data_IF_217569090814
#
_entry.id   IF_217569090814
#
_cell.length_a   1.000
_cell.length_b   1.000
_cell.length_c   1.000
_cell.angle_alpha   90.00
_cell.angle_beta   90.00
_cell.angle_gamma   90.00
#
_symmetry.space_group_name_H-M   'P 1'
#
loop_
_entity.id
_entity.type
_entity.pdbx_description
1 polymer ?
#
# COMPACT_ATOMS: atom_id res chain seq x y z
N UNK A 1 14.84 -38.16 56.68
CA UNK A 1 15.22 -37.90 55.69
C UNK A 1 14.64 -37.61 54.54
N UNK A 2 14.34 -36.22 53.87
CA UNK A 2 14.09 -36.19 52.43
C UNK A 2 14.21 -34.55 52.08
N UNK A 3 15.53 -34.16 51.34
CA UNK A 3 15.61 -32.99 51.28
C UNK A 3 14.88 -32.60 50.21
N UNK A 4 14.12 -31.41 49.97
CA UNK A 4 13.31 -30.89 48.71
C UNK A 4 14.32 -29.93 48.41
N UNK A 5 14.93 -30.29 47.08
CA UNK A 5 15.34 -29.21 46.14
C UNK A 5 14.68 -28.85 45.49
N UNK A 6 14.22 -27.32 45.41
CA UNK A 6 13.83 -26.33 44.86
C UNK A 6 15.02 -25.52 43.84
N UNK A 7 14.47 -25.94 42.27
CA UNK A 7 15.11 -25.35 41.34
C UNK A 7 14.24 -24.45 41.07
N UNK A 8 14.65 -22.94 41.27
CA UNK A 8 14.61 -21.56 40.29
C UNK A 8 15.07 -21.33 38.99
N UNK A 9 13.98 -21.48 37.97
CA UNK A 9 14.13 -20.97 36.57
C UNK A 9 14.12 -19.46 36.87
N UNK A 10 15.36 -19.03 37.02
CA UNK A 10 15.37 -17.41 36.22
C UNK A 10 15.43 -17.73 34.69
N UNK A 11 13.73 -17.47 34.22
CA UNK A 11 13.87 -16.65 32.66
C UNK A 11 14.14 -15.68 32.59
N UNK A 12 15.39 -15.48 31.91
CA UNK A 12 16.40 -14.26 31.61
C UNK A 12 15.31 -13.88 30.47
N UNK A 13 14.52 -13.10 30.57
CA UNK A 13 13.56 -12.27 28.92
C UNK A 13 14.93 -11.14 28.71
N UNK A 14 15.48 -12.25 27.53
CA UNK A 14 16.57 -11.19 26.63
C UNK A 14 15.72 -10.88 26.02
N UNK A 15 15.04 -9.55 26.05
CA UNK A 15 14.16 -8.85 24.81
C UNK A 15 14.84 -8.73 23.43
N UNK A 16 15.20 -9.61 22.69
CA UNK A 16 15.98 -9.05 21.37
C UNK A 16 15.23 -7.82 21.25
N UNK A 17 15.99 -6.64 20.90
CA UNK A 17 16.33 -5.75 20.49
C UNK A 17 16.47 -6.16 18.85
N UNK A 18 15.10 -5.97 17.96
CA UNK A 18 15.38 -6.37 16.22
C UNK A 18 16.90 -5.50 16.00
N UNK A 19 17.81 -5.61 15.59
CA UNK A 19 18.81 -5.07 14.92
C UNK A 19 18.09 -4.29 13.92
N UNK A 20 18.23 -2.85 14.00
CA UNK A 20 17.67 -1.92 13.57
C UNK A 20 18.19 -2.22 12.12
N UNK A 21 17.86 -2.34 10.75
CA UNK A 21 18.05 -2.49 9.71
C UNK A 21 17.65 -1.13 8.91
N UNK A 22 18.99 -0.51 8.18
CA UNK A 22 19.07 0.34 7.00
C UNK A 22 18.68 -0.02 6.42
N UNK A 23 17.61 1.05 5.28
CA UNK A 23 17.19 1.03 3.83
C UNK A 23 17.49 1.91 3.15
N UNK A 24 17.29 1.78 2.01
CA UNK A 24 17.55 2.80 0.83
C UNK A 24 16.76 2.52 0.10
N UNK A 25 15.60 3.35 -0.74
CA UNK A 25 15.12 3.35 -1.79
C UNK A 25 16.18 3.38 -3.11
N UNK A 26 16.54 2.24 -3.87
CA UNK A 26 17.20 2.09 -5.22
C UNK A 26 16.27 2.35 -6.39
N UNK A 27 17.25 3.22 -7.19
CA UNK A 27 16.19 3.27 -8.57
C UNK A 27 16.13 2.01 -9.08
N UNK A 28 15.04 1.38 -9.81
CA UNK A 28 15.32 0.18 -10.17
C UNK A 28 14.88 0.67 -11.63
N UNK A 29 13.75 1.70 -11.76
CA UNK A 29 13.66 1.92 -13.24
C UNK A 29 13.43 3.55 -13.48
N UNK A 30 14.14 4.30 -14.21
CA UNK A 30 14.27 5.90 -14.37
C UNK A 30 12.80 6.10 -15.74
N UNK A 31 12.09 7.20 -15.40
CA UNK A 31 10.82 6.94 -16.57
C UNK A 31 10.13 5.80 -17.10
N UNK A 32 9.98 4.63 -16.83
CA UNK A 32 9.63 3.88 -17.60
C UNK A 32 7.74 3.92 -18.20
N UNK A 33 7.28 4.71 -17.48
CA UNK A 33 5.64 5.39 -18.27
C UNK A 33 5.52 7.12 -17.82
N UNK A 34 5.20 7.97 -18.27
CA UNK A 34 4.68 8.99 -17.59
C UNK A 34 3.33 8.91 -17.08
N UNK A 35 4.18 9.41 -15.39
CA UNK A 35 3.00 10.01 -14.58
C UNK A 35 2.49 8.20 -14.08
N UNK A 36 3.70 7.35 -13.74
CA UNK A 36 3.06 6.55 -13.21
C UNK A 36 2.32 6.16 -11.84
N UNK A 37 1.67 5.55 -11.76
CA UNK A 37 0.31 5.44 -10.97
C UNK A 37 0.42 4.49 -9.78
N UNK A 38 0.82 3.55 -10.59
CA UNK A 38 1.11 1.88 -9.37
C UNK A 38 2.22 1.01 -10.47
N UNK A 39 2.55 0.13 -9.49
CA UNK A 39 3.63 -0.97 -9.86
C UNK A 39 3.23 -2.09 -9.18
N UNK A 40 2.72 -3.39 -9.91
CA UNK A 40 2.24 -4.68 -9.23
C UNK A 40 3.25 -5.40 -10.16
N UNK A 41 2.98 -7.21 -9.39
CA UNK A 41 3.34 -8.33 -10.05
C UNK A 41 1.82 -9.12 -10.42
N UNK A 42 1.92 -9.83 -11.06
CA UNK A 42 0.92 -10.72 -11.42
C UNK A 42 0.83 -12.24 -10.73
N UNK A 43 0.24 -12.95 -10.03
CA UNK A 43 0.06 -14.20 -10.08
C UNK A 43 0.79 -14.87 -11.16
N UNK A 44 1.95 -16.10 -10.84
CA UNK A 44 2.38 -17.24 -11.62
C UNK A 44 3.38 -16.15 -12.42
N UNK A 45 3.87 -14.50 -12.48
CA UNK A 45 4.55 -13.82 -13.50
C UNK A 45 5.62 -13.46 -12.56
N UNK A 46 6.47 -13.75 -11.36
CA UNK A 46 7.31 -13.06 -10.56
C UNK A 46 8.13 -12.70 -10.98
N UNK A 47 8.88 -12.49 -12.12
CA UNK A 47 10.03 -12.08 -12.74
C UNK A 47 9.28 -10.65 -13.65
N UNK A 48 8.50 -10.15 -13.84
CA UNK A 48 7.66 -8.83 -14.04
C UNK A 48 6.83 -8.09 -12.97
N UNK A 49 7.25 -6.71 -13.22
CA UNK A 49 6.36 -5.58 -12.89
C UNK A 49 5.53 -4.74 -13.59
N UNK A 50 4.30 -4.66 -13.19
CA UNK A 50 3.51 -3.88 -14.26
C UNK A 50 3.25 -2.46 -14.04
N UNK A 51 3.85 -1.44 -14.48
CA UNK A 51 3.75 -0.01 -14.25
C UNK A 51 2.79 0.30 -15.12
N UNK A 52 1.67 0.65 -14.39
CA UNK A 52 0.52 2.14 -14.96
C UNK A 52 0.84 3.50 -15.17
N UNK A 53 0.61 4.03 -16.49
CA UNK A 53 0.44 5.39 -16.40
C UNK A 53 -0.99 5.90 -16.14
N UNK A 54 -1.08 6.99 -15.23
CA UNK A 54 -2.07 7.53 -15.20
C UNK A 54 -3.32 8.13 -16.80
N UNK A 55 -2.02 9.11 -17.37
CA UNK A 55 -2.33 9.75 -18.57
C UNK A 55 -2.43 9.12 -19.65
N UNK A 56 -1.69 8.18 -20.21
CA UNK A 56 -1.51 7.48 -21.45
C UNK A 56 -2.21 6.96 -21.14
N UNK A 57 -2.78 5.85 -19.92
CA UNK A 57 -3.59 4.64 -19.80
C UNK A 57 -2.94 3.31 -20.52
N UNK A 58 -1.41 3.94 -20.55
CA UNK A 58 -0.95 2.62 -20.74
C UNK A 58 -0.16 1.83 -19.97
N UNK A 59 -0.13 0.09 -19.87
CA UNK A 59 0.91 -0.60 -18.91
C UNK A 59 1.76 -1.00 -19.47
N UNK A 60 3.04 -1.04 -19.00
CA UNK A 60 4.27 -1.59 -19.42
C UNK A 60 4.45 -2.69 -18.58
N UNK A 61 5.43 -3.64 -18.80
CA UNK A 61 5.91 -4.58 -18.01
C UNK A 61 7.45 -4.19 -18.02
N UNK A 62 7.76 -4.10 -17.11
CA UNK A 62 9.52 -4.40 -16.40
C UNK A 62 9.89 -5.42 -15.88
N UNK A 63 10.97 -6.07 -16.56
CA UNK A 63 11.71 -7.07 -15.67
C UNK A 63 12.19 -6.59 -14.35
N UNK A 64 11.86 -7.46 -13.54
CA UNK A 64 12.00 -7.15 -12.27
C UNK A 64 13.70 -6.92 -11.55
N UNK A 65 14.36 -7.68 -12.18
CA UNK A 65 15.73 -7.54 -11.79
C UNK A 65 16.31 -6.34 -12.33
N UNK A 66 16.30 -5.95 -13.35
CA UNK A 66 17.24 -4.93 -14.34
C UNK A 66 15.75 -3.61 -14.50
N UNK A 67 14.65 -3.50 -14.17
CA UNK A 67 14.15 -2.41 -14.63
C UNK A 67 13.88 -2.43 -16.17
N UNK A 68 13.99 -3.15 -17.31
CA UNK A 68 14.16 -2.80 -17.87
C UNK A 68 12.84 -2.94 -18.71
N UNK A 69 12.18 -2.28 -19.44
CA UNK A 69 11.01 -2.71 -20.58
C UNK A 69 11.05 -3.69 -21.53
N UNK A 70 10.62 -4.82 -20.78
CA UNK A 70 10.00 -5.90 -21.78
C UNK A 70 9.31 -5.85 -22.78
N UNK A 71 7.47 -5.28 -22.67
CA UNK A 71 6.79 -4.90 -23.34
C UNK A 71 5.96 -3.61 -22.84
N UNK A 72 4.55 -3.07 -23.93
CA UNK A 72 3.67 -2.46 -23.79
C UNK A 72 2.73 -3.43 -23.52
N UNK A 73 2.15 -3.82 -22.18
CA UNK A 73 0.93 -4.68 -21.95
C UNK A 73 -0.22 -4.11 -22.41
N UNK A 74 -0.66 -2.96 -22.45
CA UNK A 74 -2.05 -2.66 -22.31
C UNK A 74 -1.42 -1.39 -22.85
N UNK A 75 -2.50 -0.41 -24.10
CA UNK A 75 -2.46 0.60 -23.81
C UNK A 75 -3.94 1.02 -24.44
N UNK A 76 -4.69 1.62 -24.06
CA UNK A 76 -6.25 2.29 -23.86
C UNK A 76 -6.03 3.61 -25.30
N UNK A 77 -6.32 2.95 -26.37
CA UNK A 77 -6.81 4.41 -27.56
C UNK A 77 -7.65 5.08 -27.25
N UNK A 78 -7.38 6.63 -27.25
CA UNK A 78 -8.66 7.85 -27.26
C UNK A 78 -8.40 8.17 -25.51
N UNK A 79 -7.49 7.70 -24.47
CA UNK A 79 -7.25 8.90 -23.16
C UNK A 79 -6.20 9.99 -23.58
N UNK A 80 -7.37 11.28 -23.49
CA UNK A 80 -6.63 12.62 -23.13
C UNK A 80 -6.96 12.85 -21.79
N UNK A 81 -6.51 12.52 -20.58
CA UNK A 81 -6.83 13.16 -19.03
C UNK A 81 -6.89 13.97 -19.01
N UNK A 82 -7.60 14.97 -18.43
CA UNK A 82 -7.51 15.79 -17.79
C UNK A 82 -7.38 16.23 -16.20
N UNK A 83 -6.80 16.26 -15.32
CA UNK A 83 -6.74 16.35 -13.81
C UNK A 83 -6.84 15.06 -12.78
N UNK A 84 -7.76 14.30 -12.61
CA UNK A 84 -7.83 13.40 -11.66
C UNK A 84 -8.12 12.07 -12.52
N UNK A 85 -8.29 12.09 -13.39
CA UNK A 85 -8.98 10.86 -14.66
C UNK A 85 -7.84 10.49 -15.23
N UNK A 86 -8.06 9.16 -15.98
CA UNK A 86 -7.20 8.17 -16.36
C UNK A 86 -7.44 6.97 -15.40
N UNK A 87 -6.21 5.98 -15.70
CA UNK A 87 -6.35 4.79 -15.00
C UNK A 87 -5.57 5.08 -13.60
N UNK A 88 -6.70 4.88 -13.23
CA UNK A 88 -6.01 4.89 -11.28
C UNK A 88 -5.65 3.46 -10.69
N UNK A 89 -6.21 1.80 -11.28
CA UNK A 89 -5.51 1.22 -10.51
C UNK A 89 -6.03 -0.08 -11.54
N UNK A 90 -5.03 -1.10 -10.91
CA UNK A 90 -5.13 -2.44 -11.63
C UNK A 90 -4.89 -3.33 -10.78
N UNK A 91 -5.98 -4.56 -10.84
CA UNK A 91 -5.48 -5.71 -10.10
C UNK A 91 -5.91 -7.13 -11.33
N UNK A 92 -5.09 -8.03 -10.79
CA UNK A 92 -5.06 -9.29 -11.42
C UNK A 92 -6.01 -10.18 -10.61
N UNK A 93 -6.42 -10.93 -11.27
CA UNK A 93 -7.81 -11.96 -10.93
C UNK A 93 -6.84 -13.12 -10.42
N UNK A 94 -7.15 -13.48 -8.86
CA UNK A 94 -6.29 -14.71 -8.35
C UNK A 94 -5.79 -15.69 -8.74
N UNK A 95 -6.41 -16.32 -10.19
CA UNK A 95 -6.22 -17.39 -11.08
C UNK A 95 -5.74 -16.80 -12.88
N UNK A 96 -5.02 -15.57 -12.44
CA UNK A 96 -4.56 -14.48 -13.64
C UNK A 96 -3.83 -15.86 -14.29
N UNK A 97 -3.24 -17.05 -13.55
CA UNK A 97 -2.08 -17.64 -14.32
C UNK A 97 -2.42 -18.42 -14.81
N UNK A 98 -3.75 -18.52 -14.65
CA UNK A 98 -4.98 -19.98 -15.77
C UNK A 98 -5.53 -19.11 -16.82
N UNK A 99 -6.29 -18.08 -15.96
CA UNK A 99 -7.37 -17.28 -16.79
C UNK A 99 -7.03 -16.22 -17.49
N UNK A 100 -5.43 -15.46 -17.38
CA UNK A 100 -5.44 -13.94 -17.96
C UNK A 100 -6.20 -13.15 -17.20
N UNK A 101 -7.21 -13.07 -16.36
CA UNK A 101 -7.72 -11.97 -16.21
C UNK A 101 -7.24 -10.73 -15.39
N UNK A 102 -7.51 -9.47 -15.66
CA UNK A 102 -7.21 -8.07 -14.86
C UNK A 102 -7.74 -7.61 -14.64
N UNK A 103 -8.42 -6.96 -14.12
CA UNK A 103 -9.49 -5.66 -13.70
C UNK A 103 -8.51 -4.24 -14.16
N UNK A 104 -9.10 -3.19 -14.26
CA UNK A 104 -8.99 -1.60 -14.24
C UNK A 104 -9.52 -0.86 -13.50
N UNK A 105 -9.58 0.01 -12.67
CA UNK A 105 -9.89 1.23 -11.92
C UNK A 105 -10.13 2.31 -12.92
N UNK A 106 -10.54 2.97 -13.71
CA UNK A 106 -10.82 3.93 -14.63
C UNK A 106 -11.56 5.44 -14.33
N UNK A 107 -11.53 6.39 -14.33
CA UNK A 107 -11.89 7.70 -14.04
C UNK A 107 -11.93 8.63 -15.32
N UNK A 108 -13.00 8.71 -16.25
CA UNK A 108 -13.02 9.72 -16.90
C UNK A 108 -13.67 11.60 -16.93
N UNK A 109 -12.76 12.54 -16.74
CA UNK A 109 -13.73 13.56 -16.98
C UNK A 109 -15.03 14.11 -18.21
N UNK A 110 -14.41 13.33 -19.12
CA UNK A 110 -15.31 13.61 -20.56
C UNK A 110 -16.74 12.66 -20.33
N UNK A 111 -16.53 11.96 -19.33
CA UNK A 111 -17.29 10.75 -19.44
C UNK A 111 -17.50 10.55 -17.86
N UNK A 112 -18.07 11.04 -17.02
CA UNK A 112 -17.64 11.23 -15.68
C UNK A 112 -18.57 9.73 -14.41
N UNK A 113 -17.85 8.79 -15.24
CA UNK A 113 -18.24 7.90 -14.79
C UNK A 113 -16.63 6.98 -14.18
N UNK A 114 -16.64 6.48 -12.62
CA UNK A 114 -15.89 5.50 -12.51
C UNK A 114 -16.33 3.84 -12.67
N UNK A 115 -15.09 3.60 -13.25
CA UNK A 115 -14.98 2.11 -14.38
C UNK A 115 -14.83 1.19 -13.45
N UNK A 116 -14.55 -0.09 -13.29
CA UNK A 116 -14.37 -1.26 -12.92
C UNK A 116 -14.44 -2.07 -14.21
N UNK A 117 -13.16 -2.51 -15.32
CA UNK A 117 -13.70 -3.19 -16.51
C UNK A 117 -12.91 -4.38 -16.18
N UNK A 118 -12.94 -5.05 -16.77
CA UNK A 118 -12.50 -6.93 -16.59
C UNK A 118 -11.79 -6.56 -18.29
N UNK A 119 -10.50 -6.81 -18.19
CA UNK A 119 -9.91 -7.46 -19.33
C UNK A 119 -9.26 -8.64 -19.43
N UNK A 120 -8.53 -8.92 -20.51
CA UNK A 120 -7.79 -10.33 -20.33
C UNK A 120 -6.43 -10.23 -21.18
N UNK A 121 -5.28 -10.83 -21.06
CA UNK A 121 -3.84 -10.73 -21.74
C UNK A 121 -4.22 -11.82 -23.17
N UNK A 122 -3.01 -11.16 -23.86
CA UNK A 122 -3.97 -12.18 -25.04
C UNK A 122 -2.97 -13.87 -24.94
N UNK A 123 -4.27 -14.79 -25.47
CA UNK A 123 -3.48 -15.35 -25.48
C UNK A 123 -2.60 -16.52 -26.58
N UNK A 124 -2.24 -15.79 -27.68
CA UNK A 124 -1.18 -16.06 -28.10
C UNK A 124 0.06 -15.00 -28.05
N UNK A 125 -0.08 -14.24 -26.88
CA UNK A 125 1.13 -13.52 -26.39
C UNK A 125 0.86 -13.22 -24.67
N UNK A 126 1.19 -14.15 -23.64
CA UNK A 126 0.74 -13.44 -22.27
C UNK A 126 1.40 -11.84 -22.11
N UNK A 127 2.43 -11.52 -22.64
CA UNK A 127 2.90 -10.31 -22.23
C UNK A 127 1.99 -9.03 -22.71
N UNK A 128 1.04 -9.29 -23.78
CA UNK A 128 0.15 -7.86 -23.78
C UNK A 128 -1.22 -8.42 -23.70
N UNK A 129 -1.76 -7.89 -23.54
CA UNK A 129 -3.53 -7.65 -23.07
C UNK A 129 -4.02 -7.83 -24.58
N UNK A 130 -5.14 -8.60 -24.42
CA UNK A 130 -6.21 -8.46 -25.54
C UNK A 130 -7.13 -7.27 -25.78
N UNK A 131 -6.52 -6.65 -27.03
CA UNK A 131 -7.89 -5.25 -26.69
C UNK A 131 -8.96 -5.09 -27.41
N UNK A 132 -9.20 -6.45 -27.98
CA UNK A 132 -10.81 -6.74 -28.15
C UNK A 132 -11.37 -6.92 -27.07
N UNK A 133 -10.76 -7.51 -26.02
CA UNK A 133 -11.85 -8.18 -24.57
C UNK A 133 -11.89 -7.15 -23.88
N UNK A 134 -13.23 -6.64 -23.35
CA UNK A 134 -13.70 -5.63 -22.11
C UNK A 134 -14.29 -6.30 -22.19
N UNK A 135 -15.22 -6.50 -20.78
CA UNK A 135 -16.32 -6.38 -20.02
C UNK A 135 -16.54 -5.65 -18.57
N UNK A 136 -17.60 -4.98 -19.12
CA UNK A 136 -18.00 -3.96 -17.80
C UNK A 136 -18.11 -4.46 -16.71
N UNK A 137 -17.33 -4.76 -15.43
CA UNK A 137 -18.28 -5.20 -14.39
C UNK A 137 -19.01 -4.43 -13.45
N UNK A 138 -18.17 -3.06 -13.19
CA UNK A 138 -19.84 -1.99 -12.55
C UNK A 138 -19.59 -0.82 -12.94
N UNK A 139 -19.97 0.24 -13.19
CA UNK A 139 -19.71 1.33 -13.12
C UNK A 139 -20.66 2.52 -12.17
N UNK A 140 -20.26 3.65 -11.70
CA UNK A 140 -20.69 5.03 -10.94
C UNK A 140 -20.64 6.06 -11.55
N UNK A 141 -21.40 6.95 -11.81
CA UNK A 141 -21.78 8.08 -11.98
C UNK A 141 -21.04 8.88 -10.70
N UNK A 142 -20.09 9.62 -10.85
CA UNK A 142 -19.56 11.08 -10.31
C UNK A 142 -19.36 12.07 -11.38
N UNK A 143 -20.31 12.43 -11.30
CA UNK A 143 -20.79 13.95 -11.94
C UNK A 143 -19.31 15.02 -11.41
N UNK A 144 -19.92 15.02 -9.66
CA UNK A 144 -18.64 16.11 -9.38
C UNK A 144 -17.37 16.09 -9.47
N UNK A 145 -16.44 15.23 -10.19
CA UNK A 145 -15.58 14.75 -10.31
C UNK A 145 -14.41 15.35 -9.84
N UNK A 146 -14.60 14.82 -9.13
CA UNK A 146 -13.72 14.78 -7.77
C UNK A 146 -13.78 13.74 -6.84
N UNK A 147 -12.49 13.36 -5.89
CA UNK A 147 -12.35 11.91 -4.88
C UNK A 147 -12.97 11.16 -5.40
N UNK A 148 -12.52 10.92 -6.28
CA UNK A 148 -12.95 9.14 -7.73
C UNK A 148 -13.21 8.23 -6.93
N UNK A 149 -12.32 8.33 -5.40
CA UNK A 149 -11.55 6.98 -5.27
C UNK A 149 -10.47 6.85 -5.95
N UNK A 150 -10.05 5.30 -6.30
CA UNK A 150 -8.99 5.18 -7.27
C UNK A 150 -8.22 3.52 -6.34
N UNK A 151 -8.70 2.80 -5.94
CA UNK A 151 -8.09 1.39 -5.52
C UNK A 151 -9.32 0.42 -5.90
N UNK A 152 -8.38 -0.87 -6.67
CA UNK A 152 -9.08 -2.56 -6.69
C UNK A 152 -8.20 -3.52 -6.43
N UNK A 153 -8.58 -4.32 -5.84
CA UNK A 153 -7.98 -5.60 -5.04
C UNK A 153 -8.56 -6.60 -5.27
N UNK A 154 -8.29 -7.80 -5.00
CA UNK A 154 -8.84 -8.55 -4.81
C UNK A 154 -8.36 -9.40 -3.23
N UNK A 155 -9.56 -9.87 -2.07
CA UNK A 155 -8.97 -10.57 -0.84
C UNK A 155 -8.13 -11.46 -1.11
N UNK A 156 -7.21 -11.98 0.16
CA UNK A 156 -6.42 -12.94 -0.38
C UNK A 156 -7.38 -14.29 0.29
N UNK A 157 -7.98 -13.95 0.89
CA UNK A 157 -9.04 -15.06 1.63
C UNK A 157 -10.47 -15.47 0.77
N UNK A 158 -11.40 -14.72 0.67
CA UNK A 158 -12.15 -14.79 -0.11
C UNK A 158 -12.80 -14.46 -1.77
N UNK A 159 -11.35 -14.49 -2.32
CA UNK A 159 -11.06 -13.93 -3.44
C UNK A 159 -12.05 -13.33 -4.69
N UNK A 160 -13.29 -12.12 -3.59
CA UNK A 160 -13.46 -11.69 -4.22
C UNK A 160 -12.80 -9.86 -4.59
N UNK A 161 -13.49 -9.33 -5.40
CA UNK A 161 -12.98 -8.14 -5.94
C UNK A 161 -13.64 -7.23 -4.88
N UNK A 162 -12.64 -6.17 -4.37
CA UNK A 162 -13.01 -4.97 -3.85
C UNK A 162 -12.78 -3.39 -4.40
N UNK A 163 -13.31 -2.72 -4.50
CA UNK A 163 -12.70 -1.02 -4.68
C UNK A 163 -13.53 -0.15 -3.67
N UNK A 164 -12.50 1.09 -3.40
CA UNK A 164 -12.80 1.98 -2.89
C UNK A 164 -13.55 3.29 -3.86
N UNK A 165 -14.13 3.51 -2.89
CA UNK A 165 -15.42 4.73 -3.98
C UNK A 165 -14.90 6.06 -2.99
N UNK A 166 -14.83 7.34 -3.56
CA UNK A 166 -14.49 8.70 -2.88
C UNK A 166 -16.49 9.31 -2.62
N UNK A 167 -16.37 10.33 -1.92
CA UNK A 167 -17.53 10.78 -1.57
C UNK A 167 -18.20 11.85 -2.52
N UNK A 168 -16.88 12.15 -3.65
CA UNK A 168 -17.69 13.40 -4.93
C UNK A 168 -16.73 14.35 -4.67
N UNK A 169 -16.18 14.85 -3.70
CA UNK A 169 -15.68 16.65 -2.80
C UNK A 169 -16.25 17.41 -2.97
N UNK A 170 -17.52 17.74 -2.98
CA UNK A 170 -18.01 18.99 -3.10
C UNK A 170 -18.83 19.31 -1.75
N UNK A 171 -18.76 20.47 -1.57
CA UNK A 171 -19.40 21.23 0.01
C UNK A 171 -19.29 19.81 1.13
N UNK A 172 -17.62 19.67 1.41
CA UNK A 172 -17.42 18.35 2.67
C UNK A 172 -18.18 17.30 2.00
N UNK A 173 -18.54 16.63 0.92
CA UNK A 173 -19.99 15.80 0.73
C UNK A 173 -21.30 16.54 1.32
N UNK A 174 -21.26 17.38 1.23
CA UNK A 174 -22.86 17.87 1.92
C UNK A 174 -23.77 17.77 0.31
N UNK A 175 -23.36 18.21 -0.49
CA UNK A 175 -24.02 18.79 -1.99
C UNK A 175 -25.03 18.08 -1.91
N UNK A 176 -25.52 16.53 -1.94
CA UNK A 176 -26.40 15.90 -2.20
C UNK A 176 -26.93 15.03 -1.02
N UNK A 177 -26.93 15.23 0.35
CA UNK A 177 -27.61 15.18 1.46
C UNK A 177 -26.55 13.56 2.33
N UNK A 178 -25.30 13.86 2.30
CA UNK A 178 -24.12 12.44 3.26
C UNK A 178 -23.96 11.52 2.66
N UNK A 179 -23.26 11.30 1.15
CA UNK A 179 -23.41 10.09 0.19
C UNK A 179 -23.11 9.31 1.02
N UNK A 180 -21.73 9.74 1.69
CA UNK A 180 -21.01 8.48 2.30
C UNK A 180 -21.51 7.72 3.53
N UNK A 181 -22.69 8.68 4.14
CA UNK A 181 -23.54 7.76 5.08
C UNK A 181 -25.08 7.42 4.60
N UNK A 182 -24.97 7.78 3.02
CA UNK A 182 -26.65 7.61 2.50
C UNK A 182 -25.79 5.77 2.32
N UNK A 183 -26.36 4.43 2.71
CA UNK A 183 -25.82 3.17 2.27
C UNK A 183 -26.36 2.67 1.28
N UNK A 184 -27.30 3.60 0.46
CA UNK A 184 -27.74 3.20 -1.09
C UNK A 184 -26.96 3.88 -2.21
N UNK A 185 -26.29 5.24 -1.84
CA UNK A 185 -25.32 6.12 -2.69
C UNK A 185 -23.89 5.11 -2.82
N UNK A 186 -23.07 4.98 -3.95
CA UNK A 186 -21.88 4.23 -3.71
C UNK A 186 -20.54 5.24 -3.90
N UNK A 187 -20.78 6.43 -3.15
CA UNK A 187 -20.04 7.51 -3.12
C UNK A 187 -19.94 7.17 -1.25
N UNK A 188 -17.69 7.16 -1.10
CA UNK A 188 -17.61 7.04 -0.03
C UNK A 188 -17.60 5.68 0.70
N UNK A 189 -17.82 4.85 -0.33
CA UNK A 189 -17.96 3.16 0.03
C UNK A 189 -16.58 2.42 -0.20
N UNK A 190 -16.48 1.40 0.73
CA UNK A 190 -16.00 0.05 -0.06
C UNK A 190 -16.85 -1.32 -0.67
N UNK A 191 -16.71 -1.46 -1.75
CA UNK A 191 -17.34 -2.24 -2.39
C UNK A 191 -16.57 -3.30 -2.72
N UNK A 192 -17.74 -4.31 -2.57
CA UNK A 192 -17.19 -5.68 -2.94
C UNK A 192 -18.49 -6.72 -3.54
N UNK A 193 -17.56 -7.42 -4.95
CA UNK A 193 -18.47 -7.90 -5.47
C UNK A 193 -17.54 -9.39 -6.19
N UNK A 194 -18.16 -10.78 -6.15
CA UNK A 194 -17.80 -11.67 -6.88
C UNK A 194 -18.04 -11.93 -8.82
N UNK A 195 -16.70 -11.45 -9.19
CA UNK A 195 -16.67 -11.46 -10.77
C UNK A 195 -16.79 -12.84 -11.36
N UNK A 196 -16.70 -14.01 -10.88
CA UNK A 196 -17.12 -15.29 -11.15
C UNK A 196 -18.31 -15.43 -12.08
N UNK A 197 -19.00 -14.59 -12.03
CA UNK A 197 -20.78 -14.83 -12.11
C UNK A 197 -21.25 -13.74 -12.60
N UNK A 198 -22.60 -13.80 -12.63
CA UNK A 198 -23.53 -12.61 -13.19
C UNK A 198 -25.36 -12.41 -12.61
N UNK A 199 -25.39 -11.74 -11.60
CA UNK A 199 -26.75 -11.93 -11.08
C UNK A 199 -27.51 -11.20 -11.24
N UNK A 200 -27.06 -9.67 -12.52
CA UNK A 200 -27.67 -8.96 -13.47
C UNK A 200 -28.05 -9.51 -15.61
N UNK A 201 -27.93 -10.47 -15.48
CA UNK A 201 -27.69 -10.98 -16.99
C UNK A 201 -28.27 -10.04 -18.10
N UNK A 202 -29.19 -9.24 -17.61
CA UNK A 202 -29.62 -7.89 -18.33
C UNK A 202 -29.31 -6.98 -18.69
N UNK A 203 -28.07 -6.49 -17.53
CA UNK A 203 -27.75 -5.03 -17.09
C UNK A 203 -26.26 -5.62 -17.96
N UNK A 204 -25.77 -4.79 -19.19
CA UNK A 204 -24.37 -5.17 -20.37
C UNK A 204 -23.09 -4.29 -18.69
N UNK A 205 -23.95 -3.17 -17.86
CA UNK A 205 -22.50 -2.83 -17.39
C UNK A 205 -22.68 -2.92 -15.79
N UNK A 206 -23.38 -4.51 -15.54
CA UNK A 206 -23.38 -5.04 -14.04
C UNK A 206 -23.33 -6.54 -14.04
N UNK A 207 -22.20 -6.65 -14.56
CA UNK A 207 -21.47 -8.52 -14.51
C UNK A 207 -20.70 -8.79 -13.58
N UNK A 208 -21.67 -9.47 -12.67
CA UNK A 208 -21.00 -9.58 -11.08
C UNK A 208 -22.30 -10.50 -10.50
N UNK A 209 -21.43 -11.46 -9.43
CA UNK A 209 -22.73 -11.53 -7.94
C UNK A 209 -22.51 -11.07 -7.13
N UNK A 210 -23.35 -10.64 -6.38
CA UNK A 210 -23.69 -10.39 -5.20
C UNK A 210 -23.15 -11.02 -4.28
N UNK A 211 -22.29 -11.51 -3.22
CA UNK A 211 -21.60 -12.25 -2.03
C UNK A 211 -22.44 -12.69 -1.16
N UNK A 212 -22.94 -13.88 -1.11
CA UNK A 212 -24.34 -13.87 0.39
C UNK A 212 -23.60 -13.50 1.40
N UNK A 213 -22.21 -13.31 1.23
CA UNK A 213 -21.70 -12.82 2.96
C UNK A 213 -21.66 -11.28 2.93
N UNK A 214 -22.05 -10.86 2.03
CA UNK A 214 -21.92 -8.83 1.89
C UNK A 214 -22.77 -8.46 3.69
N UNK A 215 -22.83 -7.81 3.92
CA UNK A 215 -23.67 -7.30 5.08
C UNK A 215 -24.79 -6.91 4.51
N UNK A 216 -25.01 -6.43 3.39
CA UNK A 216 -26.13 -5.94 3.19
C UNK A 216 -26.82 -7.22 1.83
N UNK A 217 -26.72 -8.01 1.33
CA UNK A 217 -26.78 -8.48 0.28
C UNK A 217 -28.27 -8.87 -0.21
N UNK A 218 -28.96 -8.46 0.64
CA UNK A 218 -30.65 -8.55 0.19
C UNK A 218 -31.15 -7.54 -0.68
N UNK A 219 -29.92 -6.47 -0.89
CA UNK A 219 -30.25 -5.11 -0.92
C UNK A 219 -31.66 -4.03 -0.44
N UNK A 220 -31.77 -4.94 1.23
CA UNK A 220 -32.97 -4.18 1.69
C UNK A 220 -32.72 -2.50 2.71
N UNK A 221 -31.57 -2.77 3.19
CA UNK A 221 -30.91 -1.91 4.03
C UNK A 221 -30.03 -0.88 3.38
N UNK A 222 -29.34 -1.28 1.88
CA UNK A 222 -28.70 -1.11 1.58
C UNK A 222 -28.11 -0.97 0.08
N UNK A 223 -27.08 -0.59 -1.01
CA UNK A 223 -26.89 -0.83 -2.12
C UNK A 223 -26.25 -2.63 -1.83
N UNK A 224 -26.66 -3.88 -1.97
CA UNK A 224 -26.12 -4.93 -1.93
C UNK A 224 -24.22 -4.99 -2.48
N UNK A 225 -23.59 -4.24 -3.46
CA UNK A 225 -22.47 -3.81 -3.38
C UNK A 225 -21.30 -3.50 -1.97
N UNK A 226 -22.48 -2.69 -1.67
CA UNK A 226 -21.46 -1.63 -0.01
C UNK A 226 -21.28 -2.82 1.18
N UNK A 227 -19.90 -2.96 0.88
CA UNK A 227 -19.45 -3.72 2.36
C UNK A 227 -18.52 -3.04 3.62
N UNK A 228 -18.48 -1.64 3.16
CA UNK A 228 -18.60 -0.74 4.24
C UNK A 228 -18.75 0.72 3.92
N UNK A 229 -18.88 1.53 4.65
CA UNK A 229 -19.31 2.82 4.45
C UNK A 229 -18.83 3.72 5.06
N UNK A 230 -19.20 5.41 4.76
CA UNK A 230 -18.11 6.64 5.59
C UNK A 230 -16.88 6.67 5.54
N UNK A 231 -16.13 6.57 4.52
CA UNK A 231 -15.08 7.48 3.68
C UNK A 231 -15.51 8.41 2.64
N UNK A 232 -13.85 9.20 3.10
CA UNK A 232 -14.31 10.27 2.49
C UNK A 232 -13.62 10.51 0.82
N UNK A 233 -12.31 10.05 0.70
CA UNK A 233 -11.36 9.85 -0.51
C UNK A 233 -10.08 8.97 -0.26
N UNK A 234 -10.72 8.01 -0.43
CA UNK A 234 -9.82 6.24 -0.38
C UNK A 234 -8.84 6.02 -1.43
N UNK A 235 -7.87 6.69 -1.51
CA UNK A 235 -6.87 6.57 -3.02
C UNK A 235 -6.44 5.39 -3.20
N UNK A 236 -5.76 5.06 -2.14
CA UNK A 236 -5.23 3.81 -1.87
C UNK A 236 -5.56 3.09 -0.75
N UNK A 237 -5.39 1.65 -1.06
CA UNK A 237 -5.98 0.47 0.18
C UNK A 237 -4.50 -0.76 0.03
N UNK A 238 -4.94 -1.27 0.45
CA UNK A 238 -4.21 -2.73 0.44
C UNK A 238 -4.46 -3.92 1.19
N UNK A 239 -4.59 -5.02 0.34
CA UNK A 239 -4.47 -6.12 1.61
C UNK A 239 -3.10 -6.88 1.84
N UNK A 240 -3.20 -7.40 3.23
CA UNK A 240 -2.02 -8.09 3.80
C UNK A 240 -2.63 -9.31 2.85
N UNK A 241 -1.24 -9.76 2.34
CA UNK A 241 -1.65 -10.94 1.13
C UNK A 241 -1.17 -12.19 2.08
N UNK A 242 -0.86 -12.22 3.45
CA UNK A 242 -0.59 -13.76 4.04
C UNK A 242 -2.29 -13.24 5.39
N UNK A 243 -2.62 -12.22 5.79
CA UNK A 243 -3.74 -12.57 6.60
C UNK A 243 -4.98 -12.04 6.26
N UNK A 244 -5.29 -11.66 5.00
CA UNK A 244 -6.28 -10.90 4.65
C UNK A 244 -6.59 -9.47 5.05
N UNK A 245 -6.03 -8.74 6.10
CA UNK A 245 -6.29 -7.41 6.59
C UNK A 245 -6.18 -6.21 5.74
N UNK A 246 -7.07 -5.69 5.47
CA UNK A 246 -7.16 -4.49 4.84
C UNK A 246 -6.95 -3.53 5.53
N UNK A 247 -5.74 -2.34 5.09
CA UNK A 247 -5.27 -1.27 5.27
C UNK A 247 -5.82 -0.19 4.17
N UNK A 248 -6.05 0.68 4.16
CA UNK A 248 -7.15 1.65 3.59
C UNK A 248 -6.55 3.59 4.06
N UNK A 249 -5.64 3.76 3.24
CA UNK A 249 -5.59 5.34 3.60
C UNK A 249 -6.55 6.28 3.30
N UNK A 250 -7.21 6.82 3.23
CA UNK A 250 -8.41 7.93 3.70
C UNK A 250 -7.73 9.30 3.70
N UNK A 251 -8.17 10.52 2.35
CA UNK A 251 -7.72 11.62 2.47
C UNK A 251 -8.60 12.35 3.22
N UNK A 252 -8.21 12.97 4.06
CA UNK A 252 -8.92 14.48 4.99
C UNK A 252 -9.39 15.35 4.54
N UNK A 253 -9.93 16.40 5.15
CA UNK A 253 -10.86 16.95 4.66
C UNK A 253 -9.93 18.87 5.51
N UNK A 254 -9.65 18.76 6.65
CA UNK A 254 -9.09 19.69 7.30
C UNK A 254 -8.50 19.69 8.26
N UNK A 255 -8.83 18.23 9.26
CA UNK A 255 -7.80 18.20 10.68
C UNK A 255 -7.06 16.98 10.29
N UNK A 256 -7.39 16.00 9.96
CA UNK A 256 -6.35 14.64 9.95
C UNK A 256 -6.75 13.85 8.57
N UNK A 257 -5.60 12.82 8.00
CA UNK A 257 -5.28 11.88 7.26
C UNK A 257 -5.56 11.12 8.11
N UNK A 258 -5.51 9.65 7.56
CA UNK A 258 -6.46 8.39 8.21
C UNK A 258 -5.95 6.92 7.63
N UNK A 259 -5.93 5.97 8.22
CA UNK A 259 -5.04 5.02 8.08
C UNK A 259 -6.46 4.25 8.53
N UNK A 260 -7.53 3.67 7.78
CA UNK A 260 -8.63 3.02 8.11
C UNK A 260 -8.05 1.08 8.54
N UNK A 261 -8.92 0.40 8.98
CA UNK A 261 -8.34 -0.43 9.17
C UNK A 261 -9.99 -1.94 8.99
N UNK A 262 -9.96 -3.11 8.64
CA UNK A 262 -10.76 -4.26 8.72
C UNK A 262 -10.07 -5.32 8.45
N UNK A 263 -10.25 -6.07 9.54
CA UNK A 263 -9.93 -7.29 9.92
C UNK A 263 -9.91 -8.72 8.65
N UNK A 264 -9.29 -9.02 8.74
CA UNK A 264 -9.04 -10.62 7.36
C UNK A 264 -10.32 -11.55 8.34
N UNK A 265 -11.22 -11.80 7.21
CA UNK A 265 -12.62 -12.65 7.21
C UNK A 265 -13.75 -11.44 8.20
N UNK A 266 -13.47 -10.51 7.84
CA UNK A 266 -14.84 -9.70 8.37
C UNK A 266 -16.07 -9.69 7.91
N UNK A 267 -16.75 -9.66 8.32
CA UNK A 267 -18.42 -9.80 7.52
C UNK A 267 -18.85 -8.45 6.71
N UNK A 268 -18.22 -7.51 7.05
CA UNK A 268 -18.39 -5.88 6.62
C UNK A 268 -19.38 -5.01 7.67
N UNK A 269 -19.78 -4.25 7.15
CA UNK A 269 -21.04 -3.39 8.17
C UNK A 269 -19.94 -1.90 8.53
N UNK A 270 -18.44 -2.12 8.44
CA UNK A 270 -18.16 -0.95 9.05
C UNK A 270 -18.47 0.69 8.57
N UNK A 271 -18.43 1.27 9.57
CA UNK A 271 -19.21 3.18 9.13
C UNK A 271 -17.52 3.33 9.49
N UNK A 272 -16.99 4.24 8.93
CA UNK A 272 -15.55 5.00 9.24
C UNK A 272 -16.09 6.68 9.42
N UNK A 273 -17.37 6.76 9.22
CA UNK A 273 -18.14 8.13 10.22
C UNK A 273 -17.73 9.55 9.44
N UNK A 274 -17.12 9.20 8.18
CA UNK A 274 -17.31 10.54 7.07
C UNK A 274 -18.79 10.98 6.89
N UNK A 275 -19.11 12.26 7.13
CA UNK A 275 -17.71 13.38 7.19
C UNK A 275 -18.42 14.07 9.06
N UNK A 276 -19.09 13.37 9.72
CA UNK A 276 -19.74 13.67 10.91
C UNK A 276 -18.32 13.82 12.01
N UNK A 277 -17.27 12.85 11.64
CA UNK A 277 -16.24 12.36 11.87
C UNK A 277 -15.36 12.75 10.65
N UNK A 278 -13.86 13.11 11.56
CA UNK A 278 -12.44 13.01 10.84
C UNK A 278 -11.69 12.83 11.68
N UNK A 279 -10.85 11.75 11.76
CA UNK A 279 -10.29 10.78 11.82
C UNK A 279 -11.05 10.35 13.11
N UNK A 280 -10.58 10.20 14.67
CA UNK A 280 -11.59 10.25 16.11
C UNK A 280 -12.23 11.27 16.85
N UNK A 281 -12.66 12.07 15.75
CA UNK A 281 -12.99 12.91 16.64
C UNK A 281 -14.34 13.66 15.42
N UNK A 282 -15.07 14.46 16.64
CA UNK A 282 -16.17 15.28 15.08
C UNK A 282 -15.40 16.57 14.43
N UNK A 283 -15.96 16.31 13.70
CA UNK A 283 -15.62 17.17 12.53
C UNK A 283 -16.20 18.70 12.83
N UNK A 284 -15.38 19.53 13.24
CA UNK A 284 -16.00 21.04 13.49
C UNK A 284 -16.75 21.50 12.76
N UNK A 285 -16.18 21.27 10.86
CA UNK A 285 -16.94 22.04 9.54
C UNK A 285 -18.15 21.79 9.21
N UNK A 286 -18.74 20.38 10.22
CA UNK A 286 -20.37 20.86 9.96
C UNK A 286 -21.41 20.18 11.58
N UNK A 287 -22.38 20.14 11.30
CA UNK A 287 -23.04 19.87 12.74
C UNK A 287 -23.75 18.49 12.35
N UNK A 288 -23.17 17.54 11.68
CA UNK A 288 -23.90 16.52 11.81
C UNK A 288 -23.78 15.34 12.52
N UNK A 289 -24.58 14.79 13.32
CA UNK A 289 -24.35 13.82 14.62
C UNK A 289 -23.54 12.98 13.93
N UNK A 290 -22.50 12.58 14.93
CA UNK A 290 -21.86 10.75 14.67
C UNK A 290 -22.51 10.09 14.05
N UNK A 291 -21.86 9.36 13.55
CA UNK A 291 -23.12 8.12 13.11
C UNK A 291 -23.06 6.85 14.14
N UNK A 292 -23.68 5.94 15.09
CA UNK A 292 -23.68 5.10 15.63
C UNK A 292 -23.28 3.86 15.22
N UNK A 293 -21.83 3.82 16.32
CA UNK A 293 -20.83 2.44 16.13
C UNK A 293 -19.79 2.71 15.03
N UNK A 294 -19.26 3.79 14.91
CA UNK A 294 -18.54 4.38 13.97
C UNK A 294 -17.41 3.88 14.78
N UNK A 295 -16.33 3.72 13.85
CA UNK A 295 -14.96 2.51 13.95
C UNK A 295 -14.30 4.08 13.53
N UNK A 296 -13.14 3.69 14.92
CA UNK A 296 -11.74 5.54 14.65
C UNK A 296 -11.21 4.62 13.94
N UNK A 297 -10.20 5.11 13.01
CA UNK A 297 -8.67 5.03 12.28
C UNK A 297 -7.80 4.14 13.65
N UNK A 298 -7.03 3.50 12.87
CA UNK A 298 -6.32 2.57 13.47
C UNK A 298 -5.01 3.82 13.70
N UNK A 299 -4.20 4.87 12.57
CA UNK A 299 -3.87 5.63 13.00
C UNK A 299 -4.25 7.13 12.15
N UNK A 300 -3.41 8.04 12.59
CA UNK A 300 -4.59 9.29 12.09
C UNK A 300 -3.30 10.46 12.43
N UNK A 301 -3.15 11.55 11.50
CA UNK A 301 -2.03 12.50 11.82
C UNK A 301 -3.00 13.44 11.38
N UNK A 302 -2.29 15.18 11.85
CA UNK A 302 -3.10 16.29 12.12
C UNK A 302 -2.44 16.28 10.47
N UNK A 303 -3.29 17.23 9.77
CA UNK A 303 -2.86 17.82 8.46
C UNK A 303 -1.98 19.53 8.11
N UNK A 304 -1.13 19.53 9.40
CA UNK A 304 0.00 20.47 9.74
C UNK A 304 1.19 19.34 9.82
N UNK A 305 1.06 17.96 9.64
CA UNK A 305 2.52 16.62 9.53
C UNK A 305 2.46 16.68 8.33
N UNK A 306 0.88 16.54 7.74
CA UNK A 306 0.81 15.83 5.70
C UNK A 306 -0.11 16.78 4.89
N UNK A 307 -0.65 16.13 4.26
CA UNK A 307 -2.05 17.01 3.69
C UNK A 307 -2.64 16.16 2.57
N UNK A 308 -2.30 14.41 2.25
CA UNK A 308 -2.94 13.46 1.55
C UNK A 308 -2.21 12.61 1.62
N UNK A 309 -2.47 11.67 2.41
CA UNK A 309 -2.32 10.46 3.15
C UNK A 309 -2.03 9.49 1.08
N UNK A 310 -1.58 8.61 1.33
CA UNK A 310 -0.97 7.81 0.46
C UNK A 310 -1.54 6.18 1.54
N UNK A 311 -2.29 6.01 1.19
CA UNK A 311 -1.90 4.42 1.39
C UNK A 311 -1.36 3.24 0.55
N UNK A 312 -1.24 2.13 1.31
CA UNK A 312 0.10 1.30 1.22
C UNK A 312 -0.57 -0.20 1.07
N UNK A 313 0.58 -1.02 1.05
CA UNK A 313 0.80 -2.74 0.93
C UNK A 313 2.02 -3.30 2.47
N UNK A 314 1.37 -4.26 2.94
CA UNK A 314 2.20 -4.71 4.01
C UNK A 314 3.58 -5.08 3.44
N UNK A 315 4.50 -5.36 3.68
CA UNK A 315 5.75 -5.27 3.38
C UNK A 315 5.72 -7.58 3.71
N UNK A 316 5.57 -7.84 2.55
CA UNK A 316 5.98 -9.53 2.87
C UNK A 316 7.05 -10.66 2.52
N UNK A 317 7.42 -9.37 1.53
CA UNK A 317 9.31 -10.25 0.91
C UNK A 317 10.54 -10.27 1.94
N UNK A 318 11.26 -11.36 1.28
CA UNK A 318 11.90 -12.34 2.04
C UNK A 318 13.23 -11.53 2.15
N UNK A 319 13.70 -10.62 1.48
CA UNK A 319 15.10 -9.57 1.50
C UNK A 319 15.12 -9.05 2.54
N UNK A 320 13.99 -8.63 3.80
CA UNK A 320 14.40 -7.81 4.35
C UNK A 320 13.30 -8.44 5.46
N UNK A 321 13.72 -8.98 6.42
CA UNK A 321 12.70 -9.94 7.35
C UNK A 321 12.22 -8.93 8.34
N UNK A 322 13.14 -8.18 8.67
CA UNK A 322 12.61 -7.44 9.90
C UNK A 322 11.37 -6.00 8.98
N UNK A 323 11.06 -6.39 8.01
CA UNK A 323 10.00 -5.36 7.41
C UNK A 323 8.69 -6.49 7.24
N UNK A 324 9.42 -7.69 7.94
CA UNK A 324 7.67 -8.46 7.71
C UNK A 324 6.72 -8.21 8.22
N UNK A 325 5.06 -7.94 7.87
CA UNK A 325 4.53 -7.53 8.59
C UNK A 325 4.33 -6.15 9.15
N UNK A 326 5.44 -4.85 8.92
CA UNK A 326 5.36 -3.70 8.34
C UNK A 326 4.23 -3.27 7.24
N UNK A 327 3.17 -1.97 7.43
CA UNK A 327 2.20 -1.66 6.78
C UNK A 327 2.92 -0.33 6.52
N UNK A 328 3.28 -0.26 4.79
CA UNK A 328 4.00 0.98 4.06
C UNK A 328 2.70 2.29 3.77
N UNK A 329 3.19 3.33 4.06
CA UNK A 329 1.71 4.73 3.66
C UNK A 329 2.79 5.79 3.50
N UNK A 330 1.89 6.87 2.98
CA UNK A 330 3.09 8.33 3.20
C UNK A 330 2.35 9.47 3.03
N UNK A 331 2.61 10.79 2.43
CA UNK A 331 1.41 11.76 2.04
C UNK A 331 2.58 12.03 0.65
N UNK A 332 1.42 12.35 -0.32
CA UNK A 332 1.90 12.74 -1.07
C UNK A 332 2.06 14.24 -1.31
N UNK A 333 1.70 15.59 -0.65
CA UNK A 333 2.22 16.18 -0.46
C UNK A 333 3.37 16.84 0.38
N UNK A 334 3.85 16.23 1.14
CA UNK A 334 5.04 16.36 2.24
C UNK A 334 6.00 15.21 1.94
N UNK A 335 5.74 14.61 0.76
CA UNK A 335 6.57 13.61 0.38
C UNK A 335 7.35 12.01 1.64
N UNK A 336 6.52 12.67 2.53
CA UNK A 336 6.87 11.18 3.58
C UNK A 336 6.64 10.07 3.36
N UNK A 337 7.76 8.96 3.51
CA UNK A 337 7.12 7.88 3.77
C UNK A 337 7.24 7.11 5.42
N UNK A 338 6.63 6.40 5.87
CA UNK A 338 6.27 5.91 7.15
C UNK A 338 5.89 4.14 7.20
N UNK A 339 6.37 3.58 7.73
CA UNK A 339 5.59 2.45 8.36
C UNK A 339 4.99 1.98 9.77
N UNK A 340 3.69 1.36 10.27
CA UNK A 340 3.42 0.63 11.22
C UNK A 340 3.40 -0.72 11.13
N UNK A 341 3.26 -0.97 12.22
CA UNK A 341 3.33 -2.28 12.91
C UNK A 341 1.60 -2.29 13.60
N UNK A 342 1.18 -3.15 13.46
CA UNK A 342 -0.44 -3.48 13.70
C UNK A 342 -0.63 -4.72 14.35
N UNK A 343 -0.80 -4.72 15.93
CA UNK A 343 -0.90 -6.65 16.31
C UNK A 343 -1.62 -6.39 17.55
N UNK A 344 -2.26 -7.25 17.30
CA UNK A 344 -3.83 -7.46 18.51
C UNK A 344 -4.47 -6.57 18.99
N UNK A 345 -5.27 -5.44 17.26
CA UNK A 345 -6.13 -4.85 18.04
C UNK A 345 -5.41 -3.03 18.08
N UNK A 346 -4.19 -3.82 18.35
CA UNK A 346 -3.15 -1.96 18.43
C UNK A 346 -1.96 -1.27 17.95
N UNK A 347 -1.69 -0.44 17.33
CA UNK A 347 -0.45 -0.08 16.52
C UNK A 347 0.82 0.00 17.68
N UNK A 348 1.50 -0.94 17.66
CA UNK A 348 2.94 -0.94 18.16
C UNK A 348 4.18 0.07 17.74
N UNK A 349 4.09 -0.25 16.65
CA UNK A 349 5.33 0.79 16.48
C UNK A 349 4.90 2.18 15.29
N UNK A 350 4.93 2.67 14.97
CA UNK A 350 5.09 4.24 13.47
C UNK A 350 6.30 4.77 13.89
N UNK A 351 7.11 4.36 12.26
CA UNK A 351 8.23 4.84 12.17
C UNK A 351 8.14 5.32 10.58
N UNK A 352 8.35 7.24 10.82
CA UNK A 352 9.04 8.05 9.61
C UNK A 352 10.62 7.06 8.83
N UNK A 353 9.80 6.82 7.41
CA UNK A 353 11.10 6.13 6.50
C UNK A 353 11.67 7.00 6.03
N UNK A 354 11.43 8.19 5.81
CA UNK A 354 11.37 9.42 4.72
C UNK A 354 13.07 9.26 4.44
N UNK A 355 13.81 9.64 5.39
CA UNK A 355 15.30 10.11 5.19
C UNK A 355 16.29 8.41 5.22
N UNK A 356 16.09 7.85 5.85
CA UNK A 356 16.44 6.71 5.41
C UNK A 356 16.06 5.72 3.79
N UNK A 357 15.06 6.06 3.13
CA UNK A 357 14.94 5.82 2.23
C UNK A 357 15.07 6.52 1.53
N UNK A 358 15.17 7.88 1.34
CA UNK A 358 15.89 9.31 0.39
C UNK A 358 16.60 9.87 1.31
N UNK A 359 17.69 9.56 1.22
CA UNK A 359 19.27 10.26 1.78
C UNK A 359 19.22 11.16 0.77
N UNK A 360 19.52 13.02 1.84
CA UNK A 360 19.56 13.85 1.10
C UNK A 360 20.01 14.24 -0.54
N UNK A 361 20.84 13.19 -1.22
CA UNK A 361 21.06 12.74 -2.31
C UNK A 361 20.12 12.80 -3.54
N UNK A 362 19.40 11.29 -2.83
CA UNK A 362 18.09 11.04 -3.37
C UNK A 362 16.68 11.70 -3.15
N UNK A 363 16.43 12.74 -3.24
CA UNK A 363 15.08 12.78 -2.61
C UNK A 363 13.66 12.54 -3.85
N UNK A 364 12.59 11.86 -3.41
CA UNK A 364 11.46 11.75 -3.69
C UNK A 364 11.05 13.15 -4.15
N UNK A 365 10.52 12.92 -5.17
CA UNK A 365 9.86 13.99 -6.43
C UNK A 365 8.12 13.72 -5.46
N UNK A 366 7.74 12.97 -5.44
CA UNK A 366 6.12 12.92 -5.31
C UNK A 366 5.54 11.74 -4.97
N UNK A 367 5.28 10.82 -4.01
CA UNK A 367 4.78 9.42 -3.85
C UNK A 367 3.64 9.46 -3.94
N UNK A 368 2.93 8.49 -4.96
CA UNK A 368 1.70 8.59 -5.37
C UNK A 368 1.10 7.03 -4.90
N UNK A 369 1.87 5.93 -4.89
CA UNK A 369 1.60 4.71 -4.42
C UNK A 369 2.70 3.91 -3.89
N UNK A 370 2.49 2.88 -3.25
CA UNK A 370 3.24 1.45 -3.23
C UNK A 370 3.00 0.49 -3.94
N UNK A 371 3.81 -0.33 -4.18
CA UNK A 371 3.68 -1.75 -4.48
C UNK A 371 4.43 -2.89 -4.23
N UNK A 372 3.94 -4.21 -4.84
CA UNK A 372 5.10 -4.95 -4.17
C UNK A 372 5.15 -6.04 -5.42
N UNK A 373 6.60 -5.86 -5.98
CA UNK A 373 6.90 -7.21 -6.73
C UNK A 373 6.26 -8.59 -7.02
N UNK A 374 6.88 -9.30 -7.65
CA UNK A 374 6.29 -10.72 -7.48
C UNK A 374 7.02 -11.77 -6.44
N UNK A 375 8.04 -11.41 -5.77
CA UNK A 375 8.89 -11.75 -4.54
C UNK A 375 8.42 -11.06 -2.97
N UNK A 376 7.13 -10.13 -3.25
CA UNK A 376 6.81 -9.35 -2.21
C UNK A 376 7.75 -8.15 -1.78
N UNK A 377 8.64 -8.02 -2.60
CA UNK A 377 9.60 -6.58 -2.09
C UNK A 377 8.88 -5.38 -2.43
N UNK A 378 8.88 -4.85 -1.60
CA UNK A 378 8.69 -3.03 -1.53
C UNK A 378 8.69 -2.44 -2.63
N UNK A 379 8.05 -2.13 -3.65
CA UNK A 379 7.96 -0.92 -4.39
C UNK A 379 7.41 0.81 -4.51
N UNK A 380 8.15 1.45 -4.40
CA UNK A 380 8.17 3.50 -4.24
C UNK A 380 7.40 3.64 -5.63
N UNK A 381 6.42 4.09 -5.52
CA UNK A 381 6.25 5.11 -7.09
C UNK A 381 6.01 6.60 -7.03
N UNK A 382 6.89 7.06 -7.59
CA UNK A 382 7.08 8.44 -7.90
C UNK A 382 6.77 9.15 -9.14
N UNK A 383 5.69 9.90 -8.63
CA UNK A 383 4.95 10.48 -9.62
C UNK A 383 5.64 11.81 -10.91
N UNK A 384 6.13 12.60 -9.74
CA UNK A 384 6.55 13.75 -10.02
C UNK A 384 7.83 13.42 -11.26
N UNK A 385 8.94 12.23 -10.86
CA UNK A 385 10.00 12.11 -11.40
C UNK A 385 9.93 11.17 -12.70
N UNK A 386 8.07 10.36 -12.26
CA UNK A 386 8.16 9.40 -13.17
C UNK A 386 8.78 7.88 -12.81
N UNK A 387 9.71 7.88 -10.99
CA UNK A 387 10.79 7.23 -11.16
C UNK A 387 10.07 5.48 -10.28
N UNK A 388 10.26 4.55 -10.46
CA UNK A 388 10.37 3.65 -9.74
C UNK A 388 11.09 3.12 -8.70
N UNK A 389 10.83 3.08 -7.74
CA UNK A 389 12.30 2.38 -6.46
C UNK A 389 11.66 1.24 -5.87
N UNK A 390 12.80 0.87 -5.73
CA UNK A 390 12.59 -0.43 -4.95
C UNK A 390 13.09 -0.35 -3.25
N UNK A 391 12.72 -0.73 -2.26
CA UNK A 391 13.49 -0.69 -0.93
C UNK A 391 14.19 -1.79 -0.81
N UNK A 392 15.07 -1.66 -0.23
CA UNK A 392 16.60 -2.51 -0.21
C UNK A 392 17.05 -2.59 1.65
N UNK A 393 17.85 -3.06 1.99
CA UNK A 393 18.64 -3.03 2.74
C UNK A 393 19.59 -3.16 2.47
N UNK A 394 20.41 -1.76 3.12
CA UNK A 394 21.85 -1.78 3.43
C UNK A 394 22.58 -1.81 4.50
N UNK A 395 23.82 -2.07 3.72
CA UNK A 395 24.58 -2.48 5.54
C UNK A 395 24.68 -1.10 6.25
N UNK A 396 24.37 -1.71 7.91
CA UNK A 396 24.79 -0.42 8.70
C UNK A 396 26.73 0.22 8.54
N UNK A 397 26.42 1.48 8.88
CA UNK A 397 27.79 1.73 8.80
C UNK A 397 27.95 2.63 10.34
N UNK A 398 28.90 2.62 11.09
CA UNK A 398 29.04 2.80 12.39
C UNK A 398 29.84 4.36 11.95
N UNK A 399 28.55 5.39 13.36
CA UNK A 399 28.92 6.38 13.26
C UNK A 399 27.49 7.12 12.32
N UNK A 400 27.04 5.86 11.57
CA UNK A 400 25.65 6.83 10.87
C UNK A 400 24.79 6.83 11.64
N UNK A 401 24.68 7.49 12.76
CA UNK A 401 23.49 7.92 13.55
C UNK A 401 22.24 8.26 13.54
N UNK A 402 21.72 8.63 11.98
CA UNK A 402 20.62 8.86 11.61
C UNK A 402 19.73 7.35 10.86
N UNK A 403 20.74 6.92 10.65
CA UNK A 403 20.86 5.72 9.74
C UNK A 403 20.17 5.69 8.11
N UNK A 404 20.65 6.92 7.55
CA UNK A 404 20.47 6.90 6.79
C UNK A 404 21.27 6.90 4.88
N UNK A 405 22.46 5.96 5.35
CA UNK A 405 23.25 5.15 5.18
C UNK A 405 24.20 5.91 4.35
N UNK A 406 24.68 7.28 5.11
CA UNK A 406 26.00 8.50 4.56
C UNK A 406 26.25 8.36 6.48
N UNK A 407 27.09 8.94 6.45
CA UNK A 407 27.72 9.03 7.75
C UNK A 407 28.20 10.72 7.35
N UNK A 408 27.59 11.66 7.85
CA UNK A 408 27.95 13.19 7.24
C UNK A 408 27.43 13.78 8.53
N UNK A 409 27.28 15.36 8.39
CA UNK A 409 27.16 16.41 8.91
C UNK A 409 25.95 16.34 9.73
N UNK A 410 24.72 15.47 9.43
CA UNK A 410 23.32 15.18 10.10
C UNK A 410 23.66 14.13 11.11
N UNK A 411 24.40 13.22 10.93
CA UNK A 411 25.10 12.68 12.42
C UNK A 411 25.63 12.88 13.06
N UNK A 412 26.59 14.14 13.29
CA UNK A 412 27.05 14.89 14.12
C UNK A 412 25.58 15.33 14.67
N UNK A 413 24.76 15.80 14.25
CA UNK A 413 23.62 16.86 15.10
C UNK A 413 22.91 15.79 15.96
N UNK A 414 22.30 14.57 15.36
CA UNK A 414 22.31 13.60 16.34
C UNK A 414 23.44 13.30 17.44
N UNK A 415 23.77 12.81 17.07
CA UNK A 415 25.23 12.59 18.43
C UNK A 415 25.28 13.75 19.17
N UNK A 416 25.15 14.71 19.22
CA UNK A 416 25.21 16.12 19.77
C UNK A 416 24.21 16.34 20.38
N UNK A 417 23.46 16.20 19.73
CA UNK A 417 21.65 16.57 20.55
C UNK A 417 21.32 15.56 22.05
N UNK A 418 22.27 14.23 21.82
CA UNK A 418 22.30 12.89 22.87
C UNK A 418 23.75 12.71 23.30
N UNK A 419 24.51 14.06 23.42
CA UNK A 419 25.50 13.65 24.25
C UNK A 419 25.50 13.49 25.81
N UNK A 420 25.48 12.51 27.10
CA UNK A 420 25.17 12.19 27.98
C UNK A 420 24.12 11.69 28.16
N UNK A 421 23.45 11.00 27.08
CA UNK A 421 22.60 9.81 26.82
C UNK A 421 23.22 8.58 27.21
N UNK A 422 22.44 7.22 27.94
CA UNK A 422 23.10 6.12 28.12
C UNK A 422 23.79 5.31 26.92
N UNK A 423 24.30 4.25 26.69
CA UNK A 423 25.32 3.65 25.56
C UNK A 423 23.30 2.81 25.44
N UNK A 424 23.47 2.79 23.37
CA UNK A 424 23.06 2.20 23.11
C UNK A 424 21.77 2.91 22.51
N UNK A 425 21.77 4.55 22.88
CA UNK A 425 20.73 5.79 22.78
C UNK A 425 20.90 5.90 20.86
N UNK A 426 22.10 5.65 20.62
CA UNK A 426 22.47 6.16 18.85
C UNK A 426 22.39 4.95 18.29
N UNK A 427 21.85 4.97 16.79
CA UNK A 427 21.49 3.66 16.37
C UNK A 427 23.20 3.86 15.51
N UNK A 428 23.64 2.48 15.06
CA UNK A 428 24.96 2.61 14.26
C UNK A 428 26.18 2.66 15.39
N UNK A 429 25.48 2.64 16.70
CA UNK A 429 26.80 3.25 17.81
C UNK A 429 27.59 1.46 18.30
N UNK A 430 28.85 1.55 17.57
CA UNK A 430 29.80 0.40 18.15
C UNK A 430 29.95 0.45 19.73
N UNK A 431 30.05 1.64 20.34
CA UNK A 431 30.28 1.80 21.36
C UNK A 431 29.43 1.49 22.44
N UNK A 432 29.50 0.52 23.63
CA UNK A 432 29.01 0.65 24.57
C UNK A 432 29.21 1.56 25.62
N UNK A 433 30.09 2.97 25.75
CA UNK A 433 29.85 3.80 26.45
C UNK A 433 28.77 5.08 26.51
N UNK A 434 28.55 5.96 27.78
CA UNK A 434 27.65 6.69 27.72
C UNK A 434 27.83 7.93 26.30
N UNK A 435 27.02 8.09 25.84
CA UNK A 435 27.24 8.81 24.42
C UNK A 435 27.96 10.49 24.88
N UNK A 436 29.36 10.15 23.95
CA UNK A 436 30.13 11.20 23.94
C UNK A 436 31.59 11.51 23.17
N UNK A 437 32.58 11.65 23.78
CA UNK A 437 33.90 11.67 22.81
C UNK A 437 33.87 10.56 21.90
N UNK A 438 33.51 9.06 22.36
CA UNK A 438 34.36 7.62 21.77
C UNK A 438 32.87 7.99 20.67
N UNK A 439 32.07 7.95 20.66
CA UNK A 439 30.96 8.20 19.67
C UNK A 439 30.97 9.22 18.58
N UNK A 440 31.62 10.54 19.26
CA UNK A 440 32.24 11.22 18.03
C UNK A 440 33.45 11.16 17.45
N UNK A 441 34.28 9.92 18.13
CA UNK A 441 35.52 10.11 16.98
C UNK A 441 35.12 8.80 16.17
N UNK A 442 34.32 7.77 16.59
CA UNK A 442 33.97 7.17 15.69
C UNK A 442 33.03 7.67 14.38
N UNK A 443 32.30 8.82 14.53
CA UNK A 443 31.58 9.64 13.76
C UNK A 443 32.95 10.63 12.36
N UNK A 444 33.91 11.17 13.28
CA UNK A 444 35.18 11.17 12.83
C UNK A 444 35.85 10.75 11.76
N UNK A 445 35.87 9.38 12.25
CA UNK A 445 36.72 8.30 11.86
C UNK A 445 36.05 7.96 10.30
N UNK A 446 34.81 7.76 10.75
CA UNK A 446 33.98 7.48 9.39
C UNK A 446 33.25 8.78 8.40
N UNK A 447 33.45 9.64 8.91
CA UNK A 447 32.83 10.89 8.17
C UNK A 447 32.79 10.66 6.42
N UNK A 448 32.00 10.68 5.94
CA UNK A 448 31.83 10.58 3.92
C UNK A 448 31.77 9.04 3.94
N UNK A 449 31.88 8.41 4.91
CA UNK A 449 31.37 6.93 4.17
C UNK A 449 29.89 6.67 3.86
N UNK A 450 29.57 5.89 3.17
CA UNK A 450 28.35 5.41 1.86
C UNK A 450 28.43 4.10 2.39
N UNK A 451 27.27 3.33 2.60
CA UNK A 451 27.00 2.11 2.66
C UNK A 451 26.53 1.42 1.16
N UNK A 452 27.15 0.42 0.96
CA UNK A 452 26.91 0.50 -0.56
C UNK A 452 25.91 -0.83 -0.09
N UNK A 453 24.87 -0.39 -1.71
CA UNK A 453 23.46 -1.45 -1.15
C UNK A 453 23.88 -3.08 -1.39
N UNK A 454 23.27 -3.66 -0.91
CA UNK A 454 23.84 -5.32 -1.32
C UNK A 454 23.46 -5.75 -2.57
N UNK A 455 23.70 -6.12 -3.55
CA UNK A 455 23.03 -6.81 -4.67
C UNK A 455 21.68 -8.27 -4.40
N UNK A 456 20.83 -8.09 -5.09
CA UNK A 456 19.90 -8.87 -4.42
C UNK A 456 20.16 -10.45 -4.94
N UNK A 457 20.39 -11.05 -3.74
CA UNK A 457 20.70 -12.06 -4.50
C UNK A 457 19.83 -12.68 -5.53
N UNK A 458 20.50 -13.71 -6.90
CA UNK A 458 19.31 -14.14 -7.57
C UNK A 458 19.03 -15.47 -6.66
N UNK A 459 17.55 -15.93 -7.01
CA UNK A 459 17.12 -17.38 -6.09
C UNK A 459 18.47 -18.17 -6.04
N UNK A 460 19.19 -18.97 -5.02
CA UNK A 460 19.38 -20.11 -5.47
C UNK A 460 19.17 -21.05 -6.03
N UNK A 461 19.73 -21.70 -6.79
CA UNK A 461 18.93 -22.66 -7.57
C UNK A 461 18.36 -23.99 -7.00
N UNK A 462 18.91 -23.83 -5.53
CA UNK A 462 18.40 -24.63 -4.51
C UNK A 462 16.99 -24.86 -4.49
N UNK A 463 16.51 -23.53 -4.41
CA UNK A 463 14.76 -23.10 -3.76
C UNK A 463 14.08 -23.65 -5.54
N UNK A 464 14.93 -24.00 -6.36
CA UNK A 464 13.48 -24.56 -7.83
C UNK A 464 14.04 -26.44 -7.67
N UNK A 465 14.44 -26.85 -6.54
CA UNK A 465 14.35 -28.15 -6.12
C UNK A 465 13.82 -28.87 -5.02
N UNK A 466 13.47 -27.59 -4.39
CA UNK A 466 12.28 -28.05 -3.60
C UNK A 466 10.86 -28.01 -3.88
N UNK A 467 10.89 -26.77 -4.55
CA UNK A 467 9.19 -26.56 -5.48
C UNK A 467 9.15 -27.80 -6.44
N UNK A 468 10.16 -28.09 -7.23
CA UNK A 468 9.77 -28.91 -8.39
C UNK A 468 9.77 -31.03 -7.44
N UNK A 469 10.19 -30.68 -5.84
CA UNK A 469 10.68 -31.88 -5.75
C UNK A 469 8.59 -32.51 -4.51
N UNK A 470 8.45 -31.16 -4.04
CA UNK A 470 7.10 -31.90 -3.80
C UNK A 470 6.00 -31.73 -4.63
N UNK A 471 6.11 -31.46 -6.05
CA UNK A 471 4.83 -31.39 -7.03
C UNK A 471 5.55 -32.86 -7.49
N UNK A 472 6.08 -33.90 -7.61
CA UNK A 472 7.03 -34.86 -7.71
C UNK A 472 6.28 -36.34 -6.50
N UNK A 473 6.34 -36.22 -5.24
CA UNK A 473 5.51 -36.57 -4.72
C UNK A 473 3.92 -36.57 -4.23
N UNK A 474 3.64 -35.84 -5.16
CA UNK A 474 2.26 -36.27 -4.77
C UNK A 474 0.78 -36.68 -5.85
N UNK A 475 2.14 -37.57 -7.22
CA UNK A 475 1.70 -38.16 -8.21
C UNK A 475 1.94 -39.79 -7.72
N UNK A 476 1.53 -40.43 -6.97
CA UNK A 476 1.11 -41.96 -7.17
C UNK A 476 -0.88 -42.30 -6.76
#
# INVERSE_FOLDING_TARGET
MRLIAGCFFVLSLFGSQALAVSLQAQLLAENPVSEPMFAIAAPGSPDHIFVGSRGTMDVVILDRTTGQTVSTFMNLPNATPVAQDGLLSMAFHPDYDTNGLFYTYTFSNTDPFVRVTERRRSVANPLIADPTYERQIFEMPNERRSHNGGWVGFSPLDGYLYATTGDGGVNNGAANGLPAQDPFDLHGKLLRVDVNGDSYPADPTRNYVIPPTNPYADGVAADPRVFSLGLRHSFRAGFDSQTGDLYIGDVGSVYFEEVNFIPGGSTGGQNFGWRALEGSADNPSVSDPAPPGAIDPIHEYARGSGASIVGGTVYRGSAIPELVGEYFFGDYVRDGISTLRYENGVVTSVTDRTRQLFPTFNSLGSLVSFGEDGLGEMLIIDVQRYDIYRVVAVPSIDGDYNEDGFVDVIDYTVWRDNVGAPAGTLPNDPNSSVIGPDQYATWVAEYGSVAASAAVPEPSALFLVVIGGALLATRR
#
